data_IF_260517732132
#
_entry.id   IF_260517732132
#
_cell.length_a   1.000
_cell.length_b   1.000
_cell.length_c   1.000
_cell.angle_alpha   90.00
_cell.angle_beta   90.00
_cell.angle_gamma   90.00
#
_symmetry.space_group_name_H-M   'P 1'
#
loop_
_entity.id
_entity.type
_entity.pdbx_description
1 polymer ?
#
# COMPACT_ATOMS: atom_id res chain seq x y z
N UNK A 1 5.43 16.09 -29.69
CA UNK A 1 4.40 15.63 -29.84
C UNK A 1 3.84 15.78 -27.68
N UNK A 2 2.64 15.59 -27.67
CA UNK A 2 1.98 15.50 -26.27
C UNK A 2 2.43 13.98 -25.75
N UNK A 3 3.17 14.27 -24.70
CA UNK A 3 2.92 12.59 -24.11
C UNK A 3 1.95 11.94 -23.59
N UNK A 4 1.96 10.94 -24.31
CA UNK A 4 0.78 9.57 -24.48
C UNK A 4 0.55 9.53 -22.65
N UNK A 5 -0.15 10.03 -21.70
CA UNK A 5 -0.46 9.40 -20.48
C UNK A 5 -1.15 8.26 -20.82
N UNK A 6 0.04 7.34 -19.85
CA UNK A 6 -0.45 5.92 -19.57
C UNK A 6 -1.46 5.77 -18.32
N UNK A 7 -2.64 5.97 -18.05
CA UNK A 7 -3.89 6.22 -17.22
C UNK A 7 -3.36 4.85 -16.29
N UNK A 8 -3.07 3.59 -16.49
CA UNK A 8 -3.27 2.57 -15.83
C UNK A 8 -1.43 2.80 -14.83
N UNK A 9 -0.25 2.89 -15.46
CA UNK A 9 0.57 3.70 -14.59
C UNK A 9 0.49 4.76 -13.25
N UNK A 10 -0.50 5.82 -14.39
CA UNK A 10 -0.75 7.12 -13.20
C UNK A 10 -1.56 6.40 -11.90
N UNK A 11 -2.73 5.25 -12.30
CA UNK A 11 -3.25 4.40 -11.24
C UNK A 11 -2.48 4.18 -10.37
N UNK A 12 -1.29 3.31 -10.33
CA UNK A 12 -0.34 2.55 -9.87
C UNK A 12 0.43 3.84 -9.00
N UNK A 13 0.72 4.19 -9.82
CA UNK A 13 1.81 5.65 -8.82
C UNK A 13 1.07 6.25 -7.83
N UNK A 14 -0.30 6.35 -7.77
CA UNK A 14 -1.55 6.89 -6.51
C UNK A 14 -1.68 5.62 -5.79
N UNK A 15 -2.07 4.57 -5.72
CA UNK A 15 -2.40 3.33 -4.91
C UNK A 15 -1.03 3.17 -4.51
N UNK A 16 -0.01 2.99 -4.97
CA UNK A 16 1.44 2.07 -4.80
C UNK A 16 1.70 2.57 -2.94
N UNK A 17 1.42 3.71 -2.96
CA UNK A 17 2.41 4.56 -1.45
C UNK A 17 1.12 4.09 -0.59
N UNK A 18 -0.21 4.08 -0.82
CA UNK A 18 -1.55 3.72 0.11
C UNK A 18 -1.53 2.16 0.19
N UNK A 19 -1.05 1.54 -0.61
CA UNK A 19 -1.13 -0.47 -0.34
C UNK A 19 0.15 -0.49 0.81
N UNK A 20 1.62 -0.05 0.49
CA UNK A 20 2.55 0.11 1.06
C UNK A 20 2.35 0.25 2.90
N UNK A 21 1.27 1.33 2.74
CA UNK A 21 0.95 1.68 4.00
C UNK A 21 0.20 1.23 4.71
N UNK A 22 -0.40 0.39 4.16
CA UNK A 22 -1.87 -0.64 4.51
C UNK A 22 -0.84 -1.96 4.95
N UNK A 23 0.07 -2.32 4.16
CA UNK A 23 0.90 -3.35 4.38
C UNK A 23 1.82 -3.39 5.73
N UNK A 24 2.47 -1.85 6.11
CA UNK A 24 2.88 -1.31 7.20
C UNK A 24 2.07 -2.15 8.33
N UNK A 25 0.91 -1.74 8.50
CA UNK A 25 0.10 -2.02 9.43
C UNK A 25 -0.04 -3.20 9.58
N UNK A 26 -0.13 -4.51 8.93
CA UNK A 26 0.37 -6.04 9.46
C UNK A 26 1.25 -6.63 9.21
N UNK A 27 2.36 -5.88 8.75
CA UNK A 27 3.94 -6.47 8.52
C UNK A 27 4.68 -5.34 7.94
N UNK A 28 5.22 -4.53 9.09
CA UNK A 28 6.43 -3.97 8.43
C UNK A 28 7.47 -4.35 8.07
N UNK A 29 8.24 -5.12 8.03
CA UNK A 29 9.07 -5.85 7.53
C UNK A 29 8.58 -5.77 5.86
N UNK A 30 7.46 -6.51 5.24
CA UNK A 30 7.13 -6.80 3.95
C UNK A 30 6.72 -5.26 3.79
N UNK A 31 6.50 -4.24 4.36
CA UNK A 31 6.64 -2.72 4.07
C UNK A 31 7.39 -2.27 3.29
N UNK A 32 8.85 -2.42 4.03
CA UNK A 32 10.41 -2.13 4.04
C UNK A 32 10.70 -2.69 2.90
N UNK A 33 10.35 -4.28 2.47
CA UNK A 33 11.18 -4.54 1.39
C UNK A 33 10.50 -4.00 0.07
N UNK A 34 9.27 -3.60 0.24
CA UNK A 34 8.27 -3.20 -1.29
C UNK A 34 8.86 -1.49 -1.27
N UNK A 35 9.71 -1.10 -0.08
CA UNK A 35 9.52 0.30 -0.04
C UNK A 35 11.20 0.27 -1.08
N UNK A 36 12.07 -0.71 -0.55
CA UNK A 36 13.45 -0.43 -0.89
C UNK A 36 13.39 -1.47 -2.78
N UNK A 37 12.42 -1.76 -2.79
CA UNK A 37 12.53 -2.61 -4.47
C UNK A 37 11.92 -1.17 -5.12
N UNK A 38 11.07 -0.21 -4.70
CA UNK A 38 10.38 0.64 -5.30
C UNK A 38 11.69 1.55 -5.18
N UNK A 39 12.45 2.12 -4.63
CA UNK A 39 13.31 3.51 -3.81
C UNK A 39 14.37 2.57 -4.76
N UNK A 40 15.12 1.75 -5.18
CA UNK A 40 16.48 1.23 -5.66
C UNK A 40 15.88 0.70 -6.90
N UNK A 41 14.26 0.95 -7.78
CA UNK A 41 13.68 0.79 -8.92
C UNK A 41 14.44 -1.03 -9.23
N UNK A 42 14.37 -1.92 -8.31
CA UNK A 42 15.03 -3.03 -8.69
C UNK A 42 13.59 -3.88 -9.14
N UNK A 43 12.70 -3.60 -8.80
CA UNK A 43 11.33 -4.56 -9.61
C UNK A 43 10.16 -3.10 -10.58
N UNK A 44 9.36 -3.78 -11.13
CA UNK A 44 8.44 -2.43 -11.68
C UNK A 44 7.54 -2.45 -11.14
N UNK A 45 6.96 -1.17 -11.30
CA UNK A 45 5.58 -1.00 -10.42
C UNK A 45 4.47 -1.53 -10.68
N UNK A 46 4.33 -2.95 -11.82
CA UNK A 46 3.33 -3.29 -12.02
C UNK A 46 3.29 -4.45 -10.82
N UNK A 47 4.44 -4.81 -10.55
CA UNK A 47 5.06 -6.18 -9.76
C UNK A 47 4.64 -5.60 -8.23
N UNK A 48 5.30 -4.58 -8.36
CA UNK A 48 5.38 -4.22 -6.62
C UNK A 48 3.97 -3.77 -6.53
N UNK A 49 2.79 -3.35 -7.40
CA UNK A 49 1.51 -3.38 -6.61
C UNK A 49 0.74 -4.48 -6.78
N UNK A 50 1.05 -5.42 -7.70
CA UNK A 50 0.84 -7.02 -7.61
C UNK A 50 0.95 -7.83 -6.03
N UNK A 51 2.27 -7.04 -5.68
CA UNK A 51 2.57 -7.79 -4.24
C UNK A 51 2.10 -7.75 -3.12
N UNK A 52 1.82 -6.12 -2.95
CA UNK A 52 1.39 -5.33 -2.04
C UNK A 52 0.12 -5.67 -2.06
N UNK A 53 -0.85 -5.92 -3.33
CA UNK A 53 -2.24 -6.04 -3.43
C UNK A 53 -2.09 -7.79 -2.83
N UNK A 54 -1.38 -9.07 -2.95
CA UNK A 54 -1.63 -10.09 -2.94
C UNK A 54 -1.07 -10.56 -1.26
N UNK A 55 -0.14 -9.80 -1.22
CA UNK A 55 0.13 -9.77 0.34
C UNK A 55 -1.34 -9.32 1.58
N UNK A 56 -1.84 -8.68 1.19
CA UNK A 56 -2.98 -7.47 1.61
C UNK A 56 -4.52 -8.59 1.39
N UNK A 57 -4.27 -9.44 0.15
CA UNK A 57 -5.43 -10.40 0.04
C UNK A 57 -5.06 -11.83 1.30
N UNK A 58 -3.95 -11.87 1.15
CA UNK A 58 -3.49 -12.85 1.82
C UNK A 58 -3.77 -12.93 3.32
N UNK A 59 -3.34 -11.39 3.51
CA UNK A 59 -3.42 -11.13 5.23
C UNK A 59 -4.49 -10.93 5.69
N UNK A 60 -5.52 -9.71 5.10
CA UNK A 60 -6.33 -8.92 5.53
C UNK A 60 -7.33 -8.90 4.43
N UNK A 61 -8.44 -9.32 4.70
CA UNK A 61 -10.04 -9.32 4.69
C UNK A 61 -10.33 -7.84 5.52
N UNK A 62 -9.55 -6.82 5.40
CA UNK A 62 -10.31 -6.26 6.77
C UNK A 62 -10.50 -4.80 5.57
N UNK A 63 -12.33 -5.21 5.62
CA UNK A 63 -13.40 -3.78 4.81
C UNK A 63 -12.33 -2.39 5.43
N UNK A 64 -12.66 -1.41 4.70
CA UNK A 64 -11.65 0.04 5.19
C UNK A 64 -12.63 0.53 6.04
N UNK A 65 -11.78 0.46 7.39
CA UNK A 65 -12.85 0.37 8.14
C UNK A 65 -12.37 0.31 9.59
N UNK A 66 -12.10 -1.30 9.59
CA UNK A 66 -11.94 -2.19 11.18
C UNK A 66 -10.13 -2.17 11.61
N UNK A 67 -9.06 -1.83 10.54
CA UNK A 67 -8.02 -1.43 10.76
C UNK A 67 -7.51 -0.37 11.88
N UNK A 68 -8.71 0.50 11.70
CA UNK A 68 -7.80 1.45 13.10
C UNK A 68 -8.59 1.16 14.39
N UNK A 69 -9.11 0.35 15.02
CA UNK A 69 -9.32 -0.23 16.07
C UNK A 69 -8.50 -0.83 16.35
N UNK A 70 -7.37 -1.77 15.75
CA UNK A 70 -6.14 -2.52 16.43
C UNK A 70 -5.12 -1.75 16.57
N UNK A 71 -4.59 -0.84 15.50
CA UNK A 71 -3.85 -0.08 16.43
C UNK A 71 -4.78 1.05 17.51
N UNK A 72 -4.29 1.11 18.88
CA UNK A 72 -5.03 1.72 19.63
C UNK A 72 -5.00 3.00 19.98
N UNK A 73 -5.30 3.47 18.57
CA UNK A 73 -5.49 5.10 18.32
C UNK A 73 -7.53 5.31 18.70
N UNK A 74 -7.57 5.20 20.08
CA UNK A 74 -8.75 5.44 21.15
C UNK A 74 -9.13 6.63 20.41
N UNK A 75 -9.73 7.44 19.66
CA UNK A 75 -10.49 8.27 19.83
C UNK A 75 -10.87 8.71 21.00
N UNK A 76 -10.29 9.34 21.89
CA UNK A 76 -10.88 10.52 23.13
C UNK A 76 -12.08 11.03 22.26
N UNK A 77 -12.87 10.33 22.67
CA UNK A 77 -14.47 11.21 22.08
C UNK A 77 -14.78 11.95 23.49
N UNK A 78 -14.26 13.50 22.79
CA UNK A 78 -14.44 14.89 23.99
C UNK A 78 -15.88 15.05 24.42
N UNK A 79 -15.71 14.91 25.77
CA UNK A 79 -17.00 15.16 26.09
C UNK A 79 -17.97 16.61 25.76
#
# INVERSE_FOLDING_TARGET
MKPVINPELVMIRAQLPKQIADVALTSPAKALDLIQHWGHGTKPLRDLSQMAHEYLMEHEYLAPGESLKKIGITMNRAE
#
